data_IF_857186595998
#
_entry.id   IF_857186595998
#
_cell.length_a   1.000
_cell.length_b   1.000
_cell.length_c   1.000
_cell.angle_alpha   90.00
_cell.angle_beta   90.00
_cell.angle_gamma   90.00
#
_symmetry.space_group_name_H-M   'P 1'
#
loop_
_entity.id
_entity.type
_entity.pdbx_description
1 polymer ?
#
# COMPACT_ATOMS: atom_id res chain seq x y z
N UNK A 1 -50.14 -50.42 29.17
CA UNK A 1 -50.01 -52.16 29.14
C UNK A 1 -48.95 -52.32 30.44
N UNK A 2 -49.24 -52.85 31.68
CA UNK A 2 -48.79 -53.27 32.53
C UNK A 2 -49.86 -53.80 33.47
N UNK A 3 -50.68 -54.53 33.65
CA UNK A 3 -51.32 -55.84 34.94
C UNK A 3 -50.96 -56.46 35.43
N UNK A 4 -51.12 -56.73 36.77
CA UNK A 4 -51.19 -57.67 37.52
C UNK A 4 -51.97 -57.39 38.54
N UNK A 5 -52.64 -58.16 38.84
CA UNK A 5 -53.17 -59.04 39.10
C UNK A 5 -52.69 -59.40 40.67
N UNK A 6 -53.73 -59.54 41.17
CA UNK A 6 -54.08 -60.36 43.27
C UNK A 6 -54.67 -61.45 42.94
N UNK A 7 -53.83 -62.48 43.21
CA UNK A 7 -54.21 -64.05 43.41
C UNK A 7 -55.55 -63.95 44.61
N UNK A 8 -56.36 -64.02 44.83
CA UNK A 8 -56.81 -64.58 45.70
C UNK A 8 -57.57 -66.29 45.95
N UNK A 9 -56.57 -67.01 46.98
CA UNK A 9 -56.73 -68.40 47.06
C UNK A 9 -57.64 -68.46 48.39
N UNK A 10 -58.83 -69.35 47.93
CA UNK A 10 -59.80 -69.97 48.85
C UNK A 10 -59.03 -71.12 49.31
N UNK A 11 -59.10 -71.22 50.85
CA UNK A 11 -58.43 -72.53 51.11
C UNK A 11 -60.35 -72.88 52.51
N UNK A 12 -60.62 -74.13 52.38
CA UNK A 12 -61.35 -74.81 52.90
C UNK A 12 -61.08 -74.82 54.39
N UNK A 13 -62.06 -75.33 55.50
CA UNK A 13 -61.70 -75.14 56.69
C UNK A 13 -61.84 -76.85 56.90
N UNK A 14 -60.77 -76.66 57.76
CA UNK A 14 -60.33 -78.01 58.19
C UNK A 14 -61.28 -78.23 59.93
N UNK A 15 -61.89 -78.90 59.84
CA UNK A 15 -62.68 -79.13 61.31
C UNK A 15 -61.38 -79.29 62.40
N UNK A 16 -61.05 -79.16 63.24
CA UNK A 16 -60.24 -79.48 64.32
C UNK A 16 -61.44 -79.43 65.59
N UNK A 17 -61.10 -80.85 65.99
CA UNK A 17 -62.02 -81.09 67.59
C UNK A 17 -61.27 -80.62 68.71
N UNK A 18 -62.05 -79.56 68.99
CA UNK A 18 -61.42 -78.85 70.45
C UNK A 18 -61.97 -79.91 71.59
N UNK A 19 -60.38 -80.14 72.41
CA UNK A 19 -60.87 -80.53 73.81
C UNK A 19 -60.77 -79.71 74.94
N UNK A 20 -61.00 -80.08 75.87
CA UNK A 20 -61.75 -79.01 77.26
C UNK A 20 -60.54 -77.99 77.69
N UNK A 21 -59.27 -78.80 77.24
CA UNK A 21 -57.71 -78.37 77.81
C UNK A 21 -57.50 -76.74 76.88
N UNK A 22 -57.95 -77.10 74.95
CA UNK A 22 -57.05 -76.00 74.27
C UNK A 22 -58.53 -75.05 74.28
N UNK A 23 -59.29 -75.00 75.57
CA UNK A 23 -60.50 -73.95 75.35
C UNK A 23 -59.79 -72.70 76.53
N UNK A 24 -59.37 -73.50 77.86
CA UNK A 24 -58.98 -72.45 78.53
C UNK A 24 -57.35 -71.41 77.94
N UNK A 25 -56.43 -72.01 77.20
CA UNK A 25 -55.74 -71.24 77.09
C UNK A 25 -56.00 -70.71 75.21
N UNK A 26 -57.40 -70.74 74.70
CA UNK A 26 -57.60 -70.33 73.49
C UNK A 26 -58.06 -68.49 73.99
N UNK A 27 -59.07 -68.82 75.63
CA UNK A 27 -59.33 -67.59 76.03
C UNK A 27 -58.47 -66.76 76.87
N UNK A 28 -57.72 -67.19 77.20
CA UNK A 28 -55.80 -66.25 77.43
C UNK A 28 -55.80 -65.75 76.69
N UNK A 29 -55.48 -66.23 75.68
CA UNK A 29 -54.61 -65.90 74.14
C UNK A 29 -55.38 -64.95 73.66
N UNK A 30 -56.46 -65.09 73.26
CA UNK A 30 -57.30 -64.56 72.73
C UNK A 30 -57.87 -63.05 73.80
N UNK A 31 -57.44 -63.28 75.17
CA UNK A 31 -58.13 -62.04 75.64
C UNK A 31 -57.01 -60.81 76.28
N UNK A 32 -55.55 -61.89 75.98
CA UNK A 32 -54.53 -61.03 75.91
C UNK A 32 -54.36 -59.92 74.20
N UNK A 33 -54.44 -60.99 73.28
CA UNK A 33 -54.39 -60.56 72.30
C UNK A 33 -55.97 -58.89 72.06
N UNK A 34 -56.62 -59.46 72.72
CA UNK A 34 -57.70 -58.16 72.65
C UNK A 34 -57.39 -57.08 73.33
N UNK A 35 -56.88 -57.39 74.67
CA UNK A 35 -56.65 -56.02 75.35
C UNK A 35 -55.26 -55.16 74.64
N UNK A 36 -54.09 -56.01 73.89
CA UNK A 36 -53.19 -55.50 73.05
C UNK A 36 -53.72 -54.48 71.88
N UNK A 37 -54.28 -55.56 70.94
CA UNK A 37 -55.28 -54.62 70.29
C UNK A 37 -56.02 -53.60 70.60
N UNK A 38 -56.88 -53.50 71.70
CA UNK A 38 -57.85 -52.13 72.33
C UNK A 38 -56.50 -51.20 72.62
N UNK A 39 -55.31 -51.79 73.45
CA UNK A 39 -54.76 -50.79 73.45
C UNK A 39 -53.80 -49.91 72.48
N UNK A 40 -53.67 -50.47 71.25
CA UNK A 40 -52.81 -50.06 70.16
C UNK A 40 -54.24 -49.52 69.57
N UNK A 41 -55.50 -49.45 69.75
CA UNK A 41 -55.92 -48.25 69.24
C UNK A 41 -56.90 -47.28 70.05
N UNK A 42 -56.36 -47.71 71.58
CA UNK A 42 -56.43 -46.55 72.28
C UNK A 42 -55.72 -45.46 71.78
N UNK A 43 -54.19 -45.67 71.65
CA UNK A 43 -53.39 -45.00 71.28
C UNK A 43 -53.28 -44.49 70.52
N UNK A 44 -53.88 -45.42 68.97
CA UNK A 44 -54.39 -44.60 67.50
C UNK A 44 -55.65 -43.47 67.97
N UNK A 45 -56.85 -43.54 68.84
CA UNK A 45 -57.70 -42.43 69.36
C UNK A 45 -56.66 -41.02 70.28
N UNK A 46 -55.85 -41.36 70.77
CA UNK A 46 -55.16 -40.75 71.45
C UNK A 46 -54.02 -39.69 70.63
N UNK A 47 -53.61 -40.63 69.39
CA UNK A 47 -52.84 -39.59 68.28
C UNK A 47 -53.32 -39.09 67.07
N UNK A 48 -54.85 -39.18 67.15
CA UNK A 48 -55.94 -38.25 66.54
C UNK A 48 -56.11 -36.65 66.68
N UNK A 49 -54.93 -35.91 66.64
CA UNK A 49 -54.29 -34.95 66.17
C UNK A 49 -54.90 -34.70 64.84
N UNK A 50 -56.52 -34.56 64.64
CA UNK A 50 -57.25 -34.01 63.28
C UNK A 50 -57.29 -32.89 63.98
N UNK A 51 -56.47 -31.88 62.10
CA UNK A 51 -56.55 -30.44 62.43
C UNK A 51 -57.75 -29.90 62.23
N UNK A 52 -58.05 -29.23 63.62
CA UNK A 52 -59.06 -28.51 63.57
C UNK A 52 -59.60 -27.95 61.98
N UNK A 53 -61.66 -28.15 61.69
CA UNK A 53 -61.48 -27.55 61.02
C UNK A 53 -61.01 -26.59 59.99
N UNK A 54 -61.11 -25.64 60.77
CA UNK A 54 -60.30 -24.10 60.55
C UNK A 54 -59.11 -24.53 59.90
N UNK A 55 -57.81 -24.80 60.99
CA UNK A 55 -56.49 -25.45 60.79
C UNK A 55 -56.63 -26.00 59.00
N UNK A 56 -56.96 -27.17 58.37
CA UNK A 56 -57.58 -27.34 57.39
C UNK A 56 -57.75 -26.35 56.24
N UNK A 57 -59.11 -25.12 57.01
CA UNK A 57 -59.27 -24.14 56.13
C UNK A 57 -58.11 -23.25 55.89
N UNK A 58 -57.11 -23.15 57.18
CA UNK A 58 -56.38 -22.30 57.18
C UNK A 58 -55.27 -22.59 55.62
N UNK A 59 -54.94 -24.19 56.13
CA UNK A 59 -53.54 -24.60 54.83
C UNK A 59 -54.10 -24.75 53.66
N UNK A 60 -55.63 -24.80 53.44
CA UNK A 60 -55.84 -24.65 51.91
C UNK A 60 -56.08 -23.27 51.28
N UNK A 61 -56.12 -22.28 52.07
CA UNK A 61 -56.07 -21.11 51.80
C UNK A 61 -54.20 -20.48 51.84
N UNK A 62 -53.43 -21.23 52.40
CA UNK A 62 -51.94 -21.03 51.91
C UNK A 62 -51.34 -21.13 50.69
N UNK A 63 -52.13 -22.80 50.58
CA UNK A 63 -51.55 -23.23 49.49
C UNK A 63 -52.34 -23.12 48.41
N UNK A 64 -53.24 -22.18 48.33
CA UNK A 64 -53.74 -21.50 47.26
C UNK A 64 -52.97 -20.24 47.44
N UNK A 65 -53.13 -19.64 48.05
CA UNK A 65 -52.14 -18.39 47.88
C UNK A 65 -50.41 -18.61 47.64
N UNK A 66 -50.03 -19.78 47.88
CA UNK A 66 -48.60 -20.24 47.49
C UNK A 66 -48.79 -20.58 45.66
N UNK A 67 -50.46 -20.99 45.12
CA UNK A 67 -50.65 -21.37 44.00
C UNK A 67 -50.43 -20.81 43.32
N UNK A 68 -50.82 -19.41 43.45
CA UNK A 68 -51.19 -18.22 42.75
C UNK A 68 -49.85 -17.43 42.63
N UNK A 69 -49.39 -17.50 43.46
CA UNK A 69 -47.39 -16.66 44.02
C UNK A 69 -46.85 -17.30 42.55
N UNK A 70 -46.72 -18.91 43.09
CA UNK A 70 -46.38 -19.79 41.74
C UNK A 70 -46.44 -19.52 39.89
N UNK A 71 -47.51 -19.54 39.85
CA UNK A 71 -48.95 -19.49 38.80
C UNK A 71 -47.82 -17.76 38.26
N UNK A 72 -48.01 -16.92 39.23
CA UNK A 72 -47.51 -14.92 38.88
C UNK A 72 -46.02 -15.27 38.43
N UNK A 73 -45.03 -15.95 38.88
CA UNK A 73 -43.72 -16.16 38.88
C UNK A 73 -43.48 -16.83 37.77
N UNK A 74 -44.23 -18.07 37.52
CA UNK A 74 -44.53 -18.56 36.31
C UNK A 74 -44.54 -17.98 34.84
N UNK A 75 -45.65 -16.90 34.87
CA UNK A 75 -46.27 -16.23 33.88
C UNK A 75 -44.83 -15.11 34.04
N UNK A 76 -44.25 -14.50 35.19
CA UNK A 76 -43.33 -13.70 34.60
C UNK A 76 -42.05 -14.15 34.24
N UNK A 77 -41.44 -15.28 34.52
CA UNK A 77 -40.18 -16.53 34.52
C UNK A 77 -40.61 -16.24 32.99
N UNK A 78 -41.77 -17.05 32.58
CA UNK A 78 -42.57 -16.99 30.64
C UNK A 78 -42.17 -15.89 29.88
N UNK A 79 -42.77 -14.78 30.16
CA UNK A 79 -42.34 -13.14 29.72
C UNK A 79 -40.89 -12.97 29.57
N UNK A 80 -40.54 -13.21 30.35
CA UNK A 80 -38.74 -12.44 30.86
C UNK A 80 -37.65 -14.02 29.27
N UNK A 81 -38.37 -15.09 29.68
CA UNK A 81 -37.84 -16.40 28.95
C UNK A 81 -38.29 -15.71 27.08
N UNK A 82 -39.32 -15.62 27.01
CA UNK A 82 -40.14 -15.12 25.67
C UNK A 82 -39.48 -13.96 25.03
N UNK A 83 -38.82 -12.39 25.97
CA UNK A 83 -38.31 -11.31 25.66
C UNK A 83 -36.64 -11.97 25.47
N UNK A 84 -36.07 -12.61 26.02
CA UNK A 84 -34.65 -12.96 26.00
C UNK A 84 -34.83 -13.85 24.73
N UNK A 85 -35.46 -14.65 24.55
CA UNK A 85 -35.63 -14.91 23.17
C UNK A 85 -35.99 -14.26 21.57
N UNK A 86 -36.48 -13.46 21.96
CA UNK A 86 -36.59 -12.83 21.02
C UNK A 86 -35.81 -11.64 20.69
N UNK A 87 -35.21 -11.09 21.82
CA UNK A 87 -33.62 -10.56 22.09
C UNK A 87 -32.70 -11.13 21.54
N UNK A 88 -32.37 -12.12 21.48
CA UNK A 88 -31.43 -13.41 20.44
C UNK A 88 -32.05 -13.48 19.19
N UNK A 89 -33.22 -13.77 18.76
CA UNK A 89 -33.39 -13.73 17.26
C UNK A 89 -33.08 -12.38 17.09
N UNK A 90 -33.36 -11.19 16.91
CA UNK A 90 -32.85 -9.80 16.66
C UNK A 90 -31.26 -9.99 16.96
N UNK A 91 -30.77 -10.22 17.51
CA UNK A 91 -28.95 -10.26 17.54
C UNK A 91 -28.77 -11.03 16.24
N UNK A 92 -28.99 -12.03 16.82
CA UNK A 92 -29.35 -13.63 15.34
C UNK A 92 -28.99 -12.87 13.52
N UNK A 93 -30.35 -11.92 13.84
CA UNK A 93 -30.41 -11.59 12.37
C UNK A 93 -29.58 -10.14 12.13
N UNK A 94 -29.20 -9.60 13.03
CA UNK A 94 -28.13 -7.97 12.68
C UNK A 94 -26.76 -8.97 12.54
N UNK A 95 -26.35 -9.88 13.05
CA UNK A 95 -25.02 -10.79 12.58
C UNK A 95 -25.06 -11.19 11.09
N UNK A 96 -26.40 -12.18 11.25
CA UNK A 96 -26.79 -12.55 9.68
C UNK A 96 -26.54 -11.33 8.77
N UNK A 97 -27.10 -10.30 8.58
CA UNK A 97 -27.04 -9.40 7.66
C UNK A 97 -25.59 -8.57 7.70
N UNK A 98 -24.98 -8.08 8.49
CA UNK A 98 -23.44 -7.85 8.77
C UNK A 98 -22.62 -9.03 8.33
N UNK A 99 -22.76 -10.14 8.40
CA UNK A 99 -21.53 -11.04 8.01
C UNK A 99 -22.00 -11.66 6.47
N UNK A 100 -23.56 -11.11 6.07
CA UNK A 100 -24.21 -10.40 4.33
C UNK A 100 -23.31 -9.60 3.93
N UNK A 101 -23.09 -8.64 4.53
CA UNK A 101 -22.84 -6.97 4.29
C UNK A 101 -21.10 -7.28 3.74
N UNK A 102 -20.27 -8.16 5.32
CA UNK A 102 -19.10 -8.23 5.09
C UNK A 102 -18.40 -9.07 4.03
N UNK A 103 -19.64 -10.41 3.41
CA UNK A 103 -19.12 -11.09 2.10
C UNK A 103 -19.17 -10.47 1.18
N UNK A 104 -20.03 -9.28 1.00
CA UNK A 104 -20.01 -8.75 -0.22
C UNK A 104 -19.24 -8.03 -0.71
N UNK A 105 -18.34 -7.17 0.42
CA UNK A 105 -17.35 -6.06 0.62
C UNK A 105 -16.43 -6.66 0.22
N UNK A 106 -16.00 -8.05 0.92
CA UNK A 106 -15.19 -9.10 0.71
C UNK A 106 -14.92 -9.65 -0.82
N UNK A 107 -15.90 -9.70 -1.62
CA UNK A 107 -16.40 -9.94 -2.95
C UNK A 107 -15.56 -8.92 -3.66
N UNK A 108 -16.31 -7.62 -3.08
CA UNK A 108 -15.95 -6.31 -4.18
C UNK A 108 -14.61 -5.85 -4.41
N UNK A 109 -14.05 -6.03 -3.15
CA UNK A 109 -12.29 -6.12 -2.65
C UNK A 109 -11.39 -6.83 -3.84
N UNK A 110 -11.90 -8.49 -3.67
CA UNK A 110 -11.31 -9.29 -4.58
C UNK A 110 -11.37 -8.74 -5.96
N UNK A 111 -12.53 -7.94 -6.68
CA UNK A 111 -12.59 -8.06 -7.89
C UNK A 111 -11.83 -6.67 -8.21
N UNK A 112 -11.67 -5.53 -7.28
CA UNK A 112 -10.89 -4.59 -7.25
C UNK A 112 -9.68 -4.38 -7.13
N UNK A 113 -8.98 -5.71 -6.28
CA UNK A 113 -7.57 -6.26 -6.68
C UNK A 113 -7.16 -6.83 -7.59
N UNK A 114 -8.24 -7.59 -8.36
CA UNK A 114 -7.89 -8.37 -9.64
C UNK A 114 -7.90 -7.26 -10.70
N UNK A 115 -8.71 -6.35 -10.83
CA UNK A 115 -8.55 -4.99 -11.44
C UNK A 115 -7.16 -4.24 -11.39
N UNK A 116 -6.67 -4.03 -10.12
CA UNK A 116 -5.74 -3.40 -9.74
C UNK A 116 -4.59 -3.70 -10.71
N UNK A 117 -4.53 -5.09 -10.93
CA UNK A 117 -3.08 -6.29 -10.67
C UNK A 117 -3.50 -6.46 -12.25
N UNK A 118 -4.15 -6.31 -13.34
CA UNK A 118 -4.39 -5.90 -14.44
C UNK A 118 -4.19 -4.71 -15.13
N UNK A 119 -4.68 -3.36 -14.60
CA UNK A 119 -4.15 -2.59 -14.64
C UNK A 119 -2.47 -2.09 -14.65
N UNK A 120 -2.20 -2.64 -13.25
CA UNK A 120 -0.36 -2.61 -13.18
C UNK A 120 0.15 -3.30 -14.44
N UNK A 121 -0.26 -4.51 -14.56
CA UNK A 121 0.38 -5.24 -15.65
C UNK A 121 0.25 -4.50 -17.02
N UNK A 122 -0.95 -3.78 -17.17
CA UNK A 122 -0.87 -3.12 -18.93
C UNK A 122 -0.03 -1.96 -18.42
N UNK A 123 -0.38 -1.19 -17.76
CA UNK A 123 0.17 -0.05 -17.67
C UNK A 123 1.94 -0.59 -17.88
N UNK A 124 2.79 -1.53 -17.02
CA UNK A 124 4.20 -2.32 -16.98
C UNK A 124 4.09 -2.46 -18.63
N UNK A 125 3.44 -3.30 -19.55
CA UNK A 125 3.49 -3.16 -20.63
C UNK A 125 3.76 -2.33 -21.65
N UNK A 126 2.80 -0.98 -21.48
CA UNK A 126 2.83 0.06 -22.29
C UNK A 126 3.52 1.00 -22.39
N UNK A 127 4.54 0.89 -20.55
CA UNK A 127 5.55 1.35 -20.45
C UNK A 127 7.17 0.47 -21.24
N UNK A 128 7.18 -0.68 -21.59
CA UNK A 128 8.42 -1.07 -22.04
C UNK A 128 8.27 -1.02 -23.50
N UNK A 129 7.02 -1.30 -23.73
CA UNK A 129 6.56 -0.75 -25.14
C UNK A 129 7.51 0.65 -25.99
N UNK A 130 6.93 1.61 -24.82
CA UNK A 130 7.46 3.02 -24.99
C UNK A 130 8.94 3.63 -24.64
N UNK A 131 9.63 2.61 -23.86
CA UNK A 131 11.00 2.38 -24.08
C UNK A 131 11.66 1.69 -24.92
N UNK A 132 11.11 0.85 -25.62
CA UNK A 132 11.83 -0.13 -26.77
C UNK A 132 11.23 0.55 -27.91
N UNK A 133 10.40 1.67 -28.47
CA UNK A 133 10.19 2.57 -29.52
C UNK A 133 11.24 3.70 -29.33
N UNK A 134 11.35 4.34 -28.21
CA UNK A 134 12.17 5.78 -27.80
C UNK A 134 13.23 4.71 -28.21
N UNK A 135 14.08 3.83 -27.81
CA UNK A 135 15.22 3.45 -28.01
C UNK A 135 15.21 3.07 -29.91
N UNK A 136 14.43 2.53 -30.56
CA UNK A 136 14.20 2.66 -31.53
C UNK A 136 14.29 4.12 -32.65
N UNK A 137 13.54 4.72 -32.00
CA UNK A 137 13.47 6.66 -32.50
C UNK A 137 14.75 7.29 -32.48
N UNK A 138 15.80 6.90 -31.28
CA UNK A 138 17.24 7.50 -30.97
C UNK A 138 17.86 6.86 -32.09
N UNK A 139 18.19 5.21 -32.44
CA UNK A 139 18.54 4.76 -33.29
C UNK A 139 18.60 5.55 -34.64
N UNK A 140 17.02 5.88 -34.76
CA UNK A 140 16.74 6.17 -36.37
C UNK A 140 17.46 7.51 -36.22
N UNK A 141 17.11 8.63 -35.67
CA UNK A 141 17.86 9.97 -35.47
C UNK A 141 19.66 9.63 -35.50
N UNK A 142 19.98 8.73 -34.28
CA UNK A 142 21.32 8.78 -34.93
C UNK A 142 22.09 8.58 -36.33
N UNK A 143 21.28 7.68 -36.98
CA UNK A 143 21.67 7.16 -38.05
C UNK A 143 21.29 8.39 -39.78
N UNK A 144 20.73 9.29 -38.95
CA UNK A 144 20.25 10.25 -40.25
C UNK A 144 20.99 11.32 -39.74
N UNK A 145 21.51 11.43 -38.35
CA UNK A 145 22.78 12.51 -37.75
C UNK A 145 23.82 11.78 -38.71
N UNK A 146 24.51 10.38 -38.76
CA UNK A 146 25.74 9.72 -39.53
C UNK A 146 25.55 10.08 -40.85
N UNK A 147 24.41 9.68 -41.41
CA UNK A 147 23.92 10.38 -42.65
C UNK A 147 24.40 11.70 -43.33
N UNK A 148 24.10 12.40 -42.59
CA UNK A 148 24.02 14.09 -42.82
C UNK A 148 25.40 14.71 -42.50
N UNK A 149 26.23 14.28 -41.94
CA UNK A 149 27.86 14.13 -41.38
C UNK A 149 28.45 13.21 -41.32
N UNK A 150 28.58 12.72 -42.85
CA UNK A 150 29.57 11.80 -43.38
C UNK A 150 31.31 12.03 -43.10
N UNK A 151 31.60 13.33 -43.19
CA UNK A 151 32.95 13.65 -42.70
C UNK A 151 33.13 13.99 -41.49
N UNK A 152 33.33 13.20 -40.66
CA UNK A 152 33.70 13.37 -39.49
C UNK A 152 35.06 14.16 -39.70
N UNK A 153 35.22 14.88 -38.68
CA UNK A 153 36.75 15.47 -38.70
C UNK A 153 37.74 14.61 -37.93
N UNK A 154 38.61 14.52 -38.14
CA UNK A 154 39.87 13.33 -37.96
C UNK A 154 40.43 13.62 -36.60
N UNK A 155 39.67 13.19 -35.83
CA UNK A 155 39.53 12.57 -34.23
C UNK A 155 39.63 11.17 -34.19
N UNK A 156 40.94 10.79 -33.50
CA UNK A 156 40.98 9.45 -33.79
C UNK A 156 40.89 9.36 -31.61
N UNK A 157 39.61 8.81 -31.49
CA UNK A 157 38.90 8.13 -30.09
C UNK A 157 39.89 7.71 -29.31
N UNK A 158 40.60 6.38 -30.23
CA UNK A 158 41.40 5.30 -29.52
C UNK A 158 42.61 5.74 -29.02
N UNK A 159 43.32 7.26 -29.29
CA UNK A 159 44.23 7.64 -29.19
C UNK A 159 44.06 8.89 -27.36
N UNK A 160 42.88 9.04 -27.65
CA UNK A 160 42.49 10.04 -26.46
C UNK A 160 41.08 10.07 -25.75
N UNK A 161 41.17 10.01 -24.04
CA UNK A 161 40.49 9.66 -23.00
C UNK A 161 40.13 11.11 -22.54
N UNK A 162 38.69 11.48 -22.64
CA UNK A 162 38.29 12.85 -21.95
C UNK A 162 38.69 12.46 -20.94
N UNK A 163 39.19 13.73 -19.92
CA UNK A 163 38.84 14.00 -18.48
C UNK A 163 37.67 14.08 -18.23
N UNK A 164 37.31 13.71 -16.93
CA UNK A 164 36.42 14.60 -15.94
C UNK A 164 36.79 15.56 -15.11
N UNK A 165 36.05 16.45 -15.19
CA UNK A 165 36.46 17.89 -14.19
C UNK A 165 35.58 18.36 -13.46
N UNK A 166 36.05 17.92 -12.27
CA UNK A 166 34.65 18.03 -11.33
C UNK A 166 35.09 19.73 -10.71
N UNK A 167 34.24 19.81 -10.38
CA UNK A 167 33.63 21.54 -10.02
C UNK A 167 32.08 21.85 -10.16
N UNK A 168 31.55 22.38 -8.74
CA UNK A 168 30.32 22.68 -8.42
C UNK A 168 29.37 23.87 -9.75
N UNK A 169 30.21 24.85 -10.21
CA UNK A 169 29.58 25.61 -10.25
C UNK A 169 30.67 25.68 -11.58
N UNK A 170 29.77 25.97 -13.17
CA UNK A 170 30.36 26.42 -14.13
C UNK A 170 30.45 27.94 -14.26
N UNK A 171 30.27 28.64 -13.79
CA UNK A 171 30.27 30.40 -13.52
C UNK A 171 31.72 30.60 -12.40
N UNK A 172 31.99 29.44 -11.91
CA UNK A 172 33.58 29.71 -10.85
C UNK A 172 34.18 29.37 -12.50
N UNK A 173 34.42 28.36 -12.34
CA UNK A 173 35.11 27.87 -14.16
C UNK A 173 35.46 29.22 -14.73
N UNK A 174 34.63 29.56 -15.12
CA UNK A 174 34.33 30.55 -16.15
C UNK A 174 35.15 31.80 -15.49
N UNK A 175 35.10 31.89 -14.30
CA UNK A 175 35.98 33.57 -13.54
C UNK A 175 37.14 32.99 -13.46
N UNK A 176 38.05 31.78 -12.81
CA UNK A 176 38.80 31.15 -12.77
C UNK A 176 39.91 30.69 -14.49
N UNK A 177 39.31 30.91 -15.43
CA UNK A 177 39.95 30.70 -16.92
C UNK A 177 40.60 32.04 -16.82
N UNK A 178 42.04 31.37 -17.72
CA UNK A 178 42.64 32.56 -18.05
C UNK A 178 42.26 33.64 -19.08
N UNK A 179 42.07 34.99 -18.91
CA UNK A 179 41.68 35.65 -19.82
C UNK A 179 42.36 35.56 -21.35
N UNK A 180 43.01 34.73 -21.91
CA UNK A 180 43.52 34.64 -23.00
C UNK A 180 42.64 33.78 -23.64
N UNK A 181 41.95 33.12 -22.50
CA UNK A 181 40.87 32.12 -23.83
C UNK A 181 39.79 32.93 -24.55
N UNK A 182 39.50 33.74 -24.20
CA UNK A 182 38.50 34.66 -25.41
C UNK A 182 38.92 34.52 -26.38
N UNK A 183 40.10 34.08 -26.96
CA UNK A 183 40.44 33.77 -28.39
C UNK A 183 40.62 32.38 -28.63
N UNK A 184 40.29 31.70 -27.86
CA UNK A 184 40.18 30.06 -28.14
C UNK A 184 38.68 29.79 -28.18
N UNK A 185 38.01 30.27 -27.34
CA UNK A 185 36.17 30.09 -27.26
C UNK A 185 35.43 31.31 -27.80
N UNK A 186 34.92 31.38 -28.14
CA UNK A 186 33.63 32.75 -28.48
C UNK A 186 32.37 32.39 -27.29
N UNK A 187 32.62 31.06 -27.12
CA UNK A 187 30.89 30.33 -26.56
C UNK A 187 31.14 29.28 -25.58
N UNK A 188 31.35 29.22 -24.63
CA UNK A 188 31.00 27.95 -23.48
C UNK A 188 29.16 27.59 -23.24
N UNK A 189 28.78 26.34 -23.73
CA UNK A 189 27.88 25.78 -23.37
C UNK A 189 28.09 24.65 -22.39
N UNK A 190 27.72 24.90 -21.04
CA UNK A 190 27.55 24.29 -20.08
C UNK A 190 26.22 23.40 -20.14
N UNK A 191 25.60 21.87 -20.53
CA UNK A 191 24.81 21.24 -20.33
C UNK A 191 24.72 20.63 -18.93
N UNK A 192 23.66 21.06 -17.95
CA UNK A 192 23.76 20.00 -16.89
C UNK A 192 23.43 18.67 -17.28
N UNK A 193 23.41 17.83 -15.86
CA UNK A 193 22.49 16.02 -16.36
C UNK A 193 21.31 16.90 -16.10
N UNK A 194 20.15 15.60 -16.36
CA UNK A 194 18.67 15.36 -16.45
C UNK A 194 19.33 15.52 -14.96
N UNK A 195 17.86 15.97 -13.76
CA UNK A 195 17.03 16.20 -14.98
C UNK A 195 16.58 17.70 -15.13
N UNK A 196 18.25 18.51 -14.92
CA UNK A 196 17.96 20.02 -15.04
C UNK A 196 17.99 20.32 -16.50
N UNK A 197 18.20 19.39 -17.64
CA UNK A 197 18.20 19.37 -18.74
C UNK A 197 17.36 18.24 -19.52
N UNK A 198 17.09 18.36 -20.60
CA UNK A 198 16.73 17.16 -21.63
C UNK A 198 18.14 16.35 -21.98
N UNK A 199 17.40 14.88 -22.64
CA UNK A 199 18.72 14.18 -23.01
C UNK A 199 19.49 14.62 -24.18
N UNK A 200 20.83 14.72 -24.23
CA UNK A 200 22.00 14.88 -25.19
C UNK A 200 22.40 13.41 -25.42
N UNK A 201 22.59 13.00 -26.82
CA UNK A 201 23.13 11.83 -27.43
C UNK A 201 24.21 12.36 -28.44
N UNK A 202 25.61 12.33 -27.82
CA UNK A 202 26.67 12.41 -27.97
C UNK A 202 27.24 11.03 -28.07
N UNK A 203 28.02 9.87 -28.57
CA UNK A 203 28.75 8.58 -28.30
C UNK A 203 29.75 9.26 -27.42
N UNK A 204 30.29 9.87 -27.94
CA UNK A 204 31.79 10.35 -27.51
C UNK A 204 32.32 12.13 -27.81
N UNK A 205 33.16 12.28 -27.14
CA UNK A 205 33.92 13.54 -27.31
C UNK A 205 34.33 13.56 -28.69
N UNK A 206 34.21 14.86 -29.55
CA UNK A 206 34.73 14.78 -31.44
C UNK A 206 33.82 14.18 -32.28
N UNK A 207 32.50 13.59 -31.59
CA UNK A 207 31.32 12.89 -32.84
C UNK A 207 30.73 14.04 -32.63
N UNK A 208 29.52 13.81 -34.02
CA UNK A 208 28.72 14.39 -34.23
C UNK A 208 27.28 13.53 -32.89
N UNK A 209 25.85 14.48 -33.54
CA UNK A 209 24.78 13.76 -32.20
C UNK A 209 23.66 14.51 -32.37
N UNK A 210 22.93 14.54 -31.39
CA UNK A 210 21.81 15.62 -31.17
C UNK A 210 21.29 16.09 -30.00
N UNK A 211 20.72 16.82 -29.65
CA UNK A 211 19.83 17.31 -28.30
C UNK A 211 18.45 17.56 -28.46
N UNK A 212 17.87 17.74 -27.24
CA UNK A 212 16.10 18.19 -27.48
C UNK A 212 16.34 19.42 -26.73
N UNK A 213 15.75 20.62 -27.26
CA UNK A 213 15.18 22.16 -26.80
C UNK A 213 16.25 22.27 -25.95
N UNK A 214 17.57 22.89 -26.51
CA UNK A 214 18.87 23.26 -25.80
C UNK A 214 17.89 24.45 -24.92
N UNK A 215 18.43 24.94 -23.41
CA UNK A 215 17.97 25.73 -22.77
C UNK A 215 18.74 27.42 -23.27
N UNK A 216 18.18 28.46 -23.55
CA UNK A 216 18.29 29.87 -23.68
C UNK A 216 19.45 29.95 -25.39
N UNK A 217 19.33 29.04 -25.90
CA UNK A 217 20.27 29.23 -26.99
C UNK A 217 19.65 29.66 -28.45
N UNK A 218 20.04 31.07 -27.95
CA UNK A 218 20.29 32.10 -29.05
C UNK A 218 20.54 32.13 -30.50
N UNK A 219 21.49 31.42 -30.73
CA UNK A 219 22.97 31.67 -31.98
C UNK A 219 23.04 30.14 -32.26
N UNK A 220 21.60 30.11 -33.44
CA UNK A 220 21.57 28.60 -34.28
C UNK A 220 22.51 29.60 -35.39
N UNK A 221 23.34 28.08 -35.87
CA UNK A 221 24.40 28.26 -36.19
C UNK A 221 25.51 28.70 -35.97
N UNK A 222 25.83 29.26 -35.34
CA UNK A 222 27.26 29.56 -34.38
C UNK A 222 27.68 28.43 -33.77
N UNK A 223 29.34 28.39 -33.96
CA UNK A 223 30.26 27.46 -33.09
C UNK A 223 30.27 27.80 -31.90
N UNK A 224 30.17 26.78 -31.01
CA UNK A 224 30.20 26.57 -29.46
C UNK A 224 30.70 25.36 -29.11
N UNK A 225 31.42 25.70 -28.02
CA UNK A 225 31.99 24.85 -26.97
C UNK A 225 30.98 24.09 -25.78
N UNK A 226 30.92 22.31 -26.33
CA UNK A 226 30.21 21.63 -25.34
C UNK A 226 31.37 21.30 -24.33
N UNK A 227 30.30 21.75 -23.14
CA UNK A 227 31.19 20.58 -22.22
C UNK A 227 29.59 20.07 -20.80
N UNK A 228 29.28 19.56 -20.53
CA UNK A 228 28.18 18.44 -19.96
C UNK A 228 28.80 17.90 -18.57
N UNK A 229 27.99 17.87 -18.01
CA UNK A 229 27.65 17.03 -16.45
C UNK A 229 27.22 15.71 -16.79
N UNK A 230 28.21 14.59 -16.62
CA UNK A 230 27.77 13.33 -17.09
C UNK A 230 27.28 12.72 -15.17
N UNK A 231 28.31 13.06 -14.09
CA UNK A 231 27.94 12.78 -12.84
C UNK A 231 28.07 14.15 -12.06
N UNK A 232 27.04 13.95 -10.91
CA UNK A 232 27.07 15.08 -9.91
C UNK A 232 28.36 16.23 -9.89
N UNK A 233 28.18 17.20 -10.55
CA UNK A 233 29.58 18.28 -10.26
C UNK A 233 31.14 17.53 -11.02
N UNK A 234 30.68 17.21 -12.13
CA UNK A 234 31.37 15.91 -13.18
C UNK A 234 31.84 16.08 -14.45
N UNK A 235 31.78 17.18 -15.13
CA UNK A 235 32.30 17.97 -16.23
C UNK A 235 32.33 17.43 -17.18
N UNK A 236 32.54 17.08 -18.49
CA UNK A 236 33.35 16.43 -19.60
C UNK A 236 33.36 17.33 -20.52
N UNK A 237 34.23 17.78 -21.35
CA UNK A 237 34.40 18.89 -22.60
C UNK A 237 34.04 17.84 -23.78
N UNK A 238 33.30 18.08 -24.90
CA UNK A 238 32.90 17.12 -25.73
C UNK A 238 33.36 17.83 -27.02
N UNK A 239 33.89 18.63 -27.17
CA UNK A 239 34.47 19.28 -28.50
C UNK A 239 33.92 20.87 -28.93
N UNK A 240 33.81 21.17 -29.73
CA UNK A 240 33.40 22.37 -30.43
C UNK A 240 32.42 21.89 -31.63
N UNK A 241 30.89 22.81 -31.30
CA UNK A 241 29.87 22.01 -32.38
C UNK A 241 28.95 23.21 -32.80
N UNK A 242 28.52 22.77 -33.73
CA UNK A 242 27.26 23.94 -34.41
C UNK A 242 25.86 22.91 -34.22
N UNK A 243 25.17 23.77 -33.46
CA UNK A 243 23.45 23.36 -33.43
C UNK A 243 22.93 23.76 -34.95
N UNK A 244 22.31 22.93 -35.40
CA UNK A 244 21.24 22.89 -36.50
C UNK A 244 19.86 22.59 -36.55
N UNK A 245 18.40 22.79 -36.56
CA UNK A 245 16.92 21.82 -36.07
C UNK A 245 17.10 20.70 -37.44
N UNK A 246 16.80 19.92 -36.56
CA UNK A 246 16.69 18.34 -37.05
C UNK A 246 14.64 18.57 -37.28
N UNK A 247 14.78 18.94 -38.52
CA UNK A 247 13.11 19.09 -39.08
C UNK A 247 12.60 17.47 -39.15
N UNK A 248 11.33 17.40 -38.89
CA UNK A 248 10.58 16.03 -39.04
C UNK A 248 10.99 14.68 -37.85
N UNK A 249 12.52 15.07 -37.27
CA UNK A 249 12.78 14.03 -36.00
C UNK A 249 12.53 14.78 -34.55
N UNK A 250 11.60 15.37 -34.63
CA UNK A 250 11.23 15.89 -32.84
C UNK A 250 11.02 15.00 -32.11
N UNK A 251 10.70 14.79 -31.27
CA UNK A 251 10.57 13.61 -29.94
C UNK A 251 9.63 13.29 -30.14
N UNK A 252 9.36 11.70 -30.40
CA UNK A 252 8.26 10.57 -30.28
C UNK A 252 8.14 10.72 -29.09
N UNK A 253 6.38 11.07 -29.01
CA UNK A 253 5.35 10.84 -27.74
C UNK A 253 6.30 9.44 -27.32
N UNK A 254 6.42 8.30 -27.16
CA UNK A 254 6.80 7.19 -26.40
C UNK A 254 8.63 7.55 -26.04
N UNK A 255 8.83 8.48 -26.75
CA UNK A 255 10.28 9.21 -25.62
C UNK A 255 10.03 9.93 -24.59
N UNK A 256 8.70 10.99 -24.97
CA UNK A 256 8.40 11.80 -23.94
C UNK A 256 7.75 11.26 -22.87
N UNK A 257 6.95 10.08 -23.28
CA UNK A 257 6.33 9.32 -21.66
C UNK A 257 7.41 8.96 -21.09
N UNK A 258 9.00 8.12 -21.76
CA UNK A 258 9.85 7.55 -20.87
C UNK A 258 10.86 8.43 -20.26
N UNK A 259 10.68 9.84 -20.22
CA UNK A 259 11.37 11.21 -19.65
C UNK A 259 10.84 10.44 -18.17
N UNK A 260 11.90 11.25 -17.49
CA UNK A 260 11.35 11.28 -15.45
C UNK A 260 10.43 12.65 -15.37
N UNK A 261 9.57 12.26 -14.68
CA UNK A 261 8.65 13.52 -14.20
C UNK A 261 9.52 14.71 -13.88
N UNK A 262 10.63 15.11 -13.57
CA UNK A 262 11.04 15.83 -12.65
C UNK A 262 11.49 16.65 -14.34
N UNK A 263 12.18 15.94 -15.28
CA UNK A 263 12.55 16.40 -16.10
C UNK A 263 11.53 16.95 -16.77
N UNK A 264 10.39 16.42 -17.17
CA UNK A 264 8.75 16.98 -17.87
C UNK A 264 8.46 18.25 -17.08
N UNK A 265 8.75 18.10 -15.62
CA UNK A 265 8.41 19.20 -15.13
C UNK A 265 8.66 20.55 -15.33
N UNK A 266 10.23 20.25 -15.40
CA UNK A 266 11.44 21.48 -15.60
C UNK A 266 11.14 22.23 -16.93
N UNK A 267 11.19 21.36 -18.05
CA UNK A 267 10.54 21.82 -19.06
C UNK A 267 9.44 22.33 -19.47
N UNK A 268 8.23 21.71 -19.22
CA UNK A 268 7.10 22.53 -19.18
C UNK A 268 7.08 23.76 -18.59
N UNK A 269 7.41 23.83 -17.34
CA UNK A 269 7.64 25.36 -16.74
C UNK A 269 8.90 26.18 -17.04
N UNK A 270 9.66 25.93 -17.93
CA UNK A 270 10.59 26.84 -18.82
C UNK A 270 9.43 26.90 -20.05
N UNK A 271 9.08 26.21 -20.75
CA UNK A 271 7.91 26.58 -21.97
C UNK A 271 6.90 27.45 -21.71
N UNK A 272 6.14 27.15 -20.65
CA UNK A 272 5.04 28.53 -19.85
C UNK A 272 6.00 29.79 -19.62
N UNK A 273 6.90 29.59 -19.25
CA UNK A 273 7.46 31.08 -18.62
C UNK A 273 8.00 31.61 -20.10
N UNK A 274 8.45 31.15 -21.09
CA UNK A 274 9.09 31.49 -22.39
C UNK A 274 7.89 32.17 -23.44
N UNK A 275 6.69 32.23 -23.23
CA UNK A 275 5.63 32.65 -23.78
C UNK A 275 5.20 34.13 -22.98
N UNK A 276 5.83 34.15 -21.85
CA UNK A 276 5.30 35.35 -21.04
C UNK A 276 6.00 37.04 -21.43
N UNK A 277 5.64 37.59 -21.37
CA UNK A 277 6.04 39.18 -21.35
C UNK A 277 7.24 39.21 -20.02
N UNK A 278 8.53 39.51 -20.05
CA UNK A 278 9.45 39.77 -19.05
C UNK A 278 8.96 40.07 -17.88
N UNK A 279 9.28 39.49 -16.66
CA UNK A 279 9.01 39.71 -15.37
C UNK A 279 7.50 38.92 -14.80
N UNK A 280 7.06 38.27 -16.15
CA UNK A 280 5.28 37.70 -15.58
C UNK A 280 5.98 36.29 -15.16
N UNK A 281 5.22 35.60 -14.20
CA UNK A 281 4.89 33.96 -14.47
C UNK A 281 4.07 33.26 -14.54
N UNK A 282 4.70 32.21 -15.13
CA UNK A 282 3.23 31.13 -15.85
C UNK A 282 2.65 30.69 -14.42
N UNK A 283 1.20 30.89 -14.88
CA UNK A 283 0.44 30.37 -13.80
C UNK A 283 0.01 28.33 -13.27
N UNK A 284 -0.43 28.11 -12.60
CA UNK A 284 -0.15 26.73 -12.53
C UNK A 284 -1.35 25.96 -13.33
N UNK A 285 -1.78 26.75 -14.11
CA UNK A 285 -2.89 26.54 -15.10
C UNK A 285 -2.28 26.63 -17.02
N UNK A 286 -1.34 27.07 -16.65
CA UNK A 286 -0.78 27.21 -18.02
C UNK A 286 0.18 26.50 -18.06
N UNK A 287 0.77 26.20 -17.23
CA UNK A 287 1.79 24.89 -16.94
C UNK A 287 1.32 23.81 -17.50
N UNK A 288 0.01 23.10 -16.63
CA UNK A 288 -0.67 22.21 -16.58
C UNK A 288 -1.08 21.93 -17.95
N UNK A 289 -1.62 23.02 -18.82
CA UNK A 289 -2.13 23.00 -19.87
C UNK A 289 -0.90 22.60 -21.19
N UNK A 290 0.29 23.07 -20.75
CA UNK A 290 1.27 23.01 -21.54
C UNK A 290 1.99 21.42 -20.98
N UNK A 291 1.68 20.95 -19.83
CA UNK A 291 1.73 19.45 -19.86
C UNK A 291 1.11 18.72 -20.86
N UNK A 292 -0.25 19.17 -20.92
CA UNK A 292 -1.36 17.75 -21.21
C UNK A 292 -1.39 18.51 -22.66
N UNK A 293 -0.35 19.17 -23.54
CA UNK A 293 -0.38 19.27 -25.00
C UNK A 293 1.12 18.52 -25.58
N UNK A 294 2.10 18.13 -24.43
CA UNK A 294 2.97 17.24 -25.02
C UNK A 294 2.66 15.70 -23.98
N UNK A 295 1.58 16.17 -22.85
CA UNK A 295 1.26 14.05 -22.90
C UNK A 295 0.29 13.98 -23.67
N UNK A 296 -0.29 14.11 -24.36
CA UNK A 296 -0.85 14.32 -25.83
C UNK A 296 -0.60 14.05 -26.94
N UNK A 297 0.51 14.56 -27.60
CA UNK A 297 1.38 14.36 -28.26
C UNK A 297 1.05 15.48 -29.34
N UNK A 298 0.21 16.35 -29.18
CA UNK A 298 -0.37 17.95 -29.58
C UNK A 298 0.58 18.84 -29.98
N UNK A 299 1.85 18.76 -29.09
CA UNK A 299 3.39 19.45 -29.35
C UNK A 299 4.25 18.38 -29.10
N UNK A 300 5.07 18.62 -30.07
CA UNK A 300 6.75 17.93 -30.23
C UNK A 300 7.42 18.82 -29.83
N UNK A 301 8.57 18.17 -28.69
CA UNK A 301 9.55 18.66 -28.15
C UNK A 301 10.61 19.04 -29.31
N UNK A 302 11.47 19.95 -29.92
CA UNK A 302 11.97 19.94 -31.22
C UNK A 302 13.56 19.34 -31.11
N UNK A 303 13.73 18.80 -32.02
CA UNK A 303 14.93 17.68 -31.94
C UNK A 303 16.30 18.94 -32.84
N UNK A 304 17.40 19.03 -32.27
CA UNK A 304 19.01 20.05 -33.26
C UNK A 304 19.64 18.62 -32.96
N UNK A 305 19.92 18.61 -34.45
CA UNK A 305 21.31 17.52 -34.67
C UNK A 305 22.37 18.83 -34.34
N UNK A 306 23.87 17.95 -33.64
CA UNK A 306 24.87 18.44 -33.10
C UNK A 306 26.22 18.17 -34.36
N UNK A 307 26.45 19.27 -34.82
CA UNK A 307 27.37 18.56 -35.62
C UNK A 307 29.10 19.16 -35.39
N UNK A 308 30.05 18.23 -34.97
CA UNK A 308 31.19 18.51 -34.37
C UNK A 308 32.13 19.17 -35.66
N UNK A 309 32.65 20.09 -35.11
CA UNK A 309 34.06 20.91 -36.06
C UNK A 309 35.01 20.12 -35.72
N UNK A 310 35.18 20.11 -34.61
CA UNK A 310 36.69 19.60 -33.82
C UNK A 310 36.48 20.00 -32.00
N UNK A 311 37.77 18.94 -32.11
CA UNK A 311 38.13 18.94 -30.50
C UNK A 311 39.37 19.64 -30.35
N UNK A 312 38.87 20.54 -29.20
CA UNK A 312 40.16 21.47 -28.92
C UNK A 312 41.49 21.20 -27.86
N UNK A 313 41.84 20.78 -27.96
CA UNK A 313 42.91 19.63 -26.75
C UNK A 313 43.43 20.58 -25.93
N UNK A 314 43.87 21.79 -26.51
CA UNK A 314 44.55 22.92 -25.62
C UNK A 314 43.39 23.78 -24.66
N UNK A 315 42.36 23.62 -24.89
CA UNK A 315 41.28 24.22 -24.04
C UNK A 315 40.82 23.34 -23.10
N UNK A 316 40.88 21.85 -23.52
CA UNK A 316 40.63 20.59 -23.03
C UNK A 316 41.54 21.10 -21.54
N UNK A 317 42.72 20.94 -22.03
CA UNK A 317 43.63 20.71 -21.00
C UNK A 317 43.86 21.93 -20.27
N UNK A 318 43.36 23.41 -20.77
CA UNK A 318 43.18 24.55 -19.89
C UNK A 318 41.95 24.21 -18.82
N UNK A 319 40.77 23.51 -19.18
CA UNK A 319 39.79 23.33 -18.54
C UNK A 319 40.16 22.72 -17.40
N UNK A 320 41.02 21.53 -17.51
CA UNK A 320 40.84 20.38 -16.40
C UNK A 320 42.04 20.81 -15.89
N UNK A 321 43.00 22.00 -15.94
CA UNK A 321 43.86 22.65 -14.94
C UNK A 321 43.23 23.25 -14.08
N UNK A 322 42.62 24.17 -14.73
CA UNK A 322 41.58 25.13 -13.90
C UNK A 322 40.50 24.47 -13.18
N UNK A 323 39.75 23.45 -13.57
CA UNK A 323 39.09 22.63 -12.39
C UNK A 323 40.26 21.94 -11.19
N UNK A 324 40.72 21.50 -11.50
CA UNK A 324 41.94 21.22 -10.45
C UNK A 324 42.27 22.36 -9.22
N UNK A 325 42.60 23.05 -10.09
CA UNK A 325 42.64 24.47 -9.01
C UNK A 325 41.78 24.82 -8.30
N UNK A 326 39.65 24.45 -9.02
CA UNK A 326 39.27 24.91 -7.99
C UNK A 326 38.86 23.83 -6.86
N UNK A 327 39.11 22.59 -7.07
CA UNK A 327 38.81 21.61 -6.07
C UNK A 327 40.25 21.49 -5.20
N UNK A 328 41.60 22.51 -5.48
CA UNK A 328 42.34 22.80 -4.27
C UNK A 328 41.72 23.39 -3.06
N UNK A 329 41.47 25.23 -3.86
CA UNK A 329 40.77 25.79 -3.21
C UNK A 329 39.62 25.69 -2.65
N UNK A 330 38.93 24.78 -2.27
CA UNK A 330 37.02 24.59 -1.98
C UNK A 330 38.45 23.81 -0.46
N UNK A 331 37.38 24.84 0.74
CA UNK A 331 38.01 23.94 1.91
C UNK A 331 37.39 22.36 1.89
N UNK A 332 38.41 21.49 2.27
CA UNK A 332 38.09 20.38 2.40
C UNK A 332 37.00 20.33 3.80
N UNK A 333 35.79 19.93 2.89
CA UNK A 333 34.30 19.71 4.47
C UNK A 333 34.77 18.28 5.17
N UNK A 334 36.06 18.50 5.95
CA UNK A 334 35.72 17.14 6.23
C UNK A 334 34.68 16.89 7.34
N UNK A 335 33.59 15.68 7.09
CA UNK A 335 33.14 15.21 7.58
C UNK A 335 33.28 15.08 9.49
N UNK A 336 33.25 16.18 10.14
CA UNK A 336 33.43 16.46 11.39
C UNK A 336 32.34 15.16 12.03
N UNK A 337 32.65 14.43 12.64
CA UNK A 337 31.72 13.40 13.50
C UNK A 337 31.75 14.26 14.79
N UNK A 338 30.36 15.00 14.41
CA UNK A 338 29.67 15.74 15.36
C UNK A 338 28.71 14.77 15.71
N UNK A 339 29.05 14.50 17.10
CA UNK A 339 28.23 13.59 18.02
C UNK A 339 27.04 13.69 18.47
N UNK A 340 26.36 13.56 17.03
CA UNK A 340 24.46 13.93 17.49
C UNK A 340 23.97 12.69 18.17
N UNK A 341 23.31 13.64 19.67
CA UNK A 341 23.01 13.15 20.91
C UNK A 341 21.64 12.64 20.20
N UNK A 342 21.00 11.65 20.61
CA UNK A 342 19.86 10.80 20.49
C UNK A 342 18.82 11.82 20.57
N UNK A 343 17.78 11.89 19.79
CA UNK A 343 16.60 12.16 20.02
C UNK A 343 15.55 11.19 19.15
N UNK A 344 15.03 10.42 19.96
CA UNK A 344 13.97 9.31 19.49
C UNK A 344 13.12 9.71 19.29
N UNK A 345 12.35 9.59 17.81
CA UNK A 345 11.28 10.04 17.37
C UNK A 345 10.73 8.91 16.59
N UNK A 346 9.77 8.64 16.26
CA UNK A 346 8.77 7.26 16.49
C UNK A 346 8.93 6.59 14.94
N UNK A 347 8.84 5.58 15.13
CA UNK A 347 9.06 4.27 13.88
C UNK A 347 8.17 4.46 12.13
N UNK A 348 8.40 4.83 11.48
CA UNK A 348 7.68 4.67 10.68
C UNK A 348 7.73 3.38 9.60
N UNK A 349 6.94 2.55 9.82
CA UNK A 349 7.04 0.74 9.10
C UNK A 349 6.84 1.44 7.53
N UNK A 350 8.47 0.64 7.44
CA UNK A 350 8.83 0.31 5.80
C UNK A 350 8.01 -0.86 5.92
N UNK A 351 7.13 -0.97 4.67
CA UNK A 351 6.74 -1.92 4.20
C UNK A 351 7.38 -2.38 3.47
N UNK A 352 8.15 -3.69 3.43
CA UNK A 352 9.41 -4.24 2.70
C UNK A 352 8.24 -5.33 1.89
N UNK A 353 7.76 -5.31 1.03
CA UNK A 353 7.09 -6.39 0.33
C UNK A 353 8.50 -7.56 -0.22
N UNK A 354 8.35 -8.16 0.35
CA UNK A 354 9.54 -9.32 0.09
C UNK A 354 8.79 -10.22 -1.09
N UNK A 355 9.31 -10.17 -2.08
CA UNK A 355 9.42 -11.12 -3.46
C UNK A 355 9.34 -12.54 -2.42
N UNK A 356 8.43 -13.43 -2.52
CA UNK A 356 8.40 -14.85 -1.83
C UNK A 356 8.42 -15.75 -3.60
N UNK A 357 9.54 -16.01 -4.11
CA UNK A 357 9.23 -17.27 -5.21
C UNK A 357 8.26 -18.00 -4.59
N UNK A 358 7.63 -18.26 -5.83
CA UNK A 358 6.94 -19.40 -6.01
C UNK A 358 7.06 -20.19 -7.21
N UNK A 359 8.10 -21.15 -6.96
CA UNK A 359 8.06 -22.00 -7.86
C UNK A 359 6.87 -23.25 -8.35
N UNK A 360 6.38 -23.46 -10.03
CA UNK A 360 5.92 -24.57 -10.48
C UNK A 360 6.80 -24.75 -11.87
#
# INVERSE_FOLDING_TARGET
MSTSDSESRETTPSTVLVTPELTQELVEFWGFKYQEMRQELDDMKAQDNRPSYGELVQLVQQLQEVAANNARRLEENDRFIRDTIATGRDECRKLEISNNEKNQLLLQLRDLDAERSRLCYQSRLFYSQAVALAAEAARHRMSIVSQIYTSIPAFDPKSFFPAVMEFPCPTQLIKALPPDIGRLSDHFYFLPRPPLSMSLNVLSPGRCGYWFAPFSFSQYGSTFDLVTELEPNKWTYFGKFISRQLTHYDMRLSEWLSLDEEVKIRFCDRIAGERLPTGQHATHADKLHVRECYDSGQWAVPCYALQCVGYDKTLHDILRATAATIQMRLPSIQPSLGKRRRAESPSMQTITLEAREFGA
#
